data_IF_684968942877
#
_entry.id   IF_684968942877
#
_cell.length_a   1.000
_cell.length_b   1.000
_cell.length_c   1.000
_cell.angle_alpha   90.00
_cell.angle_beta   90.00
_cell.angle_gamma   90.00
#
_symmetry.space_group_name_H-M   'P 1'
#
loop_
_entity.id
_entity.type
_entity.pdbx_description
1 polymer ?
#
# COMPACT_ATOMS: atom_id res chain seq x y z
N UNK A 1 9.04 -28.61 9.34
CA UNK A 1 8.24 -28.13 8.68
C UNK A 1 7.81 -26.97 9.14
N UNK A 2 8.56 -25.63 9.20
CA UNK A 2 7.98 -24.56 9.88
C UNK A 2 6.82 -23.94 9.25
N UNK A 3 5.69 -23.87 9.32
CA UNK A 3 4.73 -22.78 9.01
C UNK A 3 5.10 -21.31 8.85
N UNK A 4 5.73 -21.56 7.77
CA UNK A 4 6.37 -20.22 7.43
C UNK A 4 5.89 -18.96 6.85
N UNK A 5 5.07 -18.15 7.87
CA UNK A 5 4.29 -17.35 7.31
C UNK A 5 5.03 -15.77 6.44
N UNK A 6 5.21 -15.99 5.18
CA UNK A 6 6.10 -14.73 4.37
C UNK A 6 5.31 -13.50 4.76
N UNK A 7 5.43 -12.55 5.13
CA UNK A 7 4.45 -11.02 5.43
C UNK A 7 5.26 -10.47 4.39
N UNK A 8 4.19 -9.32 3.76
CA UNK A 8 4.48 -8.29 2.69
C UNK A 8 3.80 -6.88 3.35
N UNK A 9 4.45 -6.09 3.16
CA UNK A 9 4.09 -4.79 3.51
C UNK A 9 3.93 -4.16 2.44
N UNK A 10 2.54 -3.01 2.43
CA UNK A 10 2.22 -2.58 0.90
C UNK A 10 2.26 -0.91 0.86
N UNK A 11 2.57 -0.16 0.26
CA UNK A 11 2.18 1.34 0.46
C UNK A 11 0.91 1.42 -0.15
N UNK A 12 -0.20 2.47 0.63
CA UNK A 12 -1.55 2.14 0.80
C UNK A 12 -2.00 2.85 -0.41
N UNK A 13 -0.67 3.90 -0.91
CA UNK A 13 -0.89 4.41 -2.25
C UNK A 13 -0.90 3.33 -3.30
N UNK A 14 -1.14 1.92 -3.29
CA UNK A 14 -0.82 0.18 -4.64
C UNK A 14 -2.27 0.32 -4.54
N UNK A 15 -2.78 0.25 -5.75
CA UNK A 15 -4.49 -0.15 -6.20
C UNK A 15 -3.77 -1.45 -7.16
N UNK A 16 -3.28 -2.42 -6.44
CA UNK A 16 -2.98 -3.48 -7.84
C UNK A 16 -4.33 -3.84 -8.65
N UNK A 17 -4.06 -3.66 -9.90
CA UNK A 17 -4.72 -4.16 -10.88
C UNK A 17 -4.03 -5.14 -11.90
N UNK A 18 -5.16 -5.91 -12.99
CA UNK A 18 -4.89 -7.28 -13.80
C UNK A 18 -4.06 -7.78 -13.16
N UNK A 19 -2.52 -8.28 -13.80
CA UNK A 19 -1.83 -9.58 -13.51
C UNK A 19 -1.16 -9.31 -12.35
N UNK A 20 -1.06 -8.03 -11.47
CA UNK A 20 -0.45 -7.98 -10.01
C UNK A 20 -1.57 -8.16 -9.29
N UNK A 21 -2.74 -8.01 -9.66
CA UNK A 21 -3.82 -8.35 -8.60
C UNK A 21 -4.12 -9.65 -8.65
N UNK A 22 -4.07 -10.48 -9.49
CA UNK A 22 -3.89 -11.96 -9.72
C UNK A 22 -3.03 -12.46 -8.93
N UNK A 23 -1.48 -12.05 -8.98
CA UNK A 23 -0.56 -12.56 -8.39
C UNK A 23 -0.77 -12.42 -6.69
N UNK A 24 -1.31 -11.39 -6.05
CA UNK A 24 -1.43 -10.94 -4.80
C UNK A 24 -1.94 -11.98 -4.37
N UNK A 25 -3.21 -12.25 -5.31
CA UNK A 25 -3.92 -13.25 -4.57
C UNK A 25 -3.87 -14.78 -4.58
N UNK A 26 -2.82 -15.04 -5.68
CA UNK A 26 -2.56 -16.31 -5.52
C UNK A 26 -1.25 -16.43 -4.39
N UNK A 27 -0.38 -15.47 -4.00
CA UNK A 27 0.05 -15.58 -3.08
C UNK A 27 -0.30 -15.74 -1.74
N UNK A 28 -2.11 -15.07 -1.41
CA UNK A 28 -2.36 -15.14 -0.72
C UNK A 28 -3.12 -16.53 0.05
N UNK A 29 -3.47 -17.17 -1.31
CA UNK A 29 -4.39 -18.80 -1.37
C UNK A 29 -2.64 -19.70 -0.73
N UNK A 30 -1.24 -18.95 -1.48
CA UNK A 30 -0.47 -19.69 -0.52
C UNK A 30 0.35 -19.74 0.61
N UNK A 31 -0.87 -18.26 1.85
CA UNK A 31 -0.55 -18.37 2.87
C UNK A 31 0.61 -16.97 3.32
N UNK A 32 0.75 -16.64 1.92
CA UNK A 32 1.35 -14.90 2.13
C UNK A 32 0.30 -13.77 2.87
N UNK A 33 1.07 -13.20 4.00
CA UNK A 33 -0.10 -12.05 4.35
C UNK A 33 0.73 -10.97 3.97
N UNK A 34 -0.57 -10.53 3.81
CA UNK A 34 -0.43 -8.53 3.33
C UNK A 34 -1.02 -7.79 4.19
N UNK A 35 0.02 -6.57 4.39
CA UNK A 35 -0.86 -5.12 5.35
C UNK A 35 -0.37 -3.98 4.28
N UNK A 36 -0.89 -3.04 4.62
CA UNK A 36 -1.11 -1.84 3.84
C UNK A 36 -0.64 -0.86 5.10
N UNK A 37 0.32 -0.16 4.79
CA UNK A 37 1.05 1.21 5.71
C UNK A 37 1.09 2.50 4.86
N UNK A 38 0.95 3.42 5.42
CA UNK A 38 1.33 4.76 4.98
C UNK A 38 2.71 5.19 5.45
N UNK A 39 3.04 4.05 6.15
CA UNK A 39 4.37 5.37 6.77
C UNK A 39 5.47 4.41 6.04
N UNK A 40 5.23 3.53 5.03
CA UNK A 40 5.99 2.76 4.32
C UNK A 40 6.22 3.73 2.77
N UNK A 41 7.75 3.56 2.26
CA UNK A 41 7.59 4.56 1.12
C UNK A 41 7.60 3.60 -0.01
N UNK A 42 7.84 2.24 0.41
CA UNK A 42 8.13 1.07 -0.47
C UNK A 42 7.83 -0.21 -0.05
N UNK A 43 7.70 -1.25 -0.80
CA UNK A 43 7.10 -2.82 -0.39
C UNK A 43 8.36 -3.21 0.73
N UNK A 44 7.74 -4.04 1.26
CA UNK A 44 9.03 -5.03 2.08
C UNK A 44 8.44 -6.00 1.96
N UNK A 45 9.42 -7.15 2.50
CA UNK A 45 9.12 -8.49 2.90
C UNK A 45 10.02 -9.10 3.71
N UNK A 46 8.84 -9.77 4.21
CA UNK A 46 9.81 -10.86 5.37
C UNK A 46 9.35 -12.17 5.24
N UNK A 47 10.58 -13.21 5.07
CA UNK A 47 9.90 -14.62 5.30
C UNK A 47 10.87 -15.37 6.64
N UNK A 48 9.83 -15.63 7.76
CA UNK A 48 10.17 -16.35 9.11
C UNK A 48 11.67 -15.64 9.10
N UNK A 49 11.96 -14.48 9.37
CA UNK A 49 13.22 -13.77 10.04
C UNK A 49 14.48 -14.54 9.25
N UNK A 50 14.16 -15.03 8.51
CA UNK A 50 15.12 -15.71 7.33
C UNK A 50 15.94 -15.18 5.87
N UNK A 51 15.16 -14.23 5.02
CA UNK A 51 14.67 -13.48 3.94
C UNK A 51 13.93 -12.11 4.35
N UNK A 52 14.91 -11.41 4.02
CA UNK A 52 14.18 -10.07 3.76
C UNK A 52 14.31 -9.53 2.47
N UNK A 53 13.40 -9.27 1.58
CA UNK A 53 12.44 -8.05 0.30
C UNK A 53 13.01 -6.59 0.34
N UNK A 54 13.95 -5.99 0.13
CA UNK A 54 13.86 -4.57 -0.30
C UNK A 54 13.96 -4.88 -1.23
N UNK A 55 13.33 -3.09 -1.87
CA UNK A 55 12.83 -3.01 -3.28
C UNK A 55 14.43 -1.94 -3.24
N UNK A 56 14.66 -2.77 -4.69
CA UNK A 56 16.32 -2.09 -5.19
C UNK A 56 16.38 -0.31 -5.39
N UNK A 57 15.14 0.20 -5.53
CA UNK A 57 14.77 1.60 -6.22
C UNK A 57 13.81 1.83 -4.38
N UNK A 58 14.73 2.62 -3.53
CA UNK A 58 13.70 3.25 -2.36
C UNK A 58 12.29 4.00 -2.79
N UNK A 59 11.34 4.02 -2.21
CA UNK A 59 10.66 4.83 -2.49
C UNK A 59 9.51 4.85 -3.29
N UNK A 60 10.11 3.89 -4.53
CA UNK A 60 9.07 3.46 -5.49
C UNK A 60 7.96 2.56 -4.92
N UNK A 61 6.70 3.41 -5.12
CA UNK A 61 5.10 2.76 -4.96
C UNK A 61 5.21 1.58 -5.24
N UNK A 62 5.65 0.94 -6.44
CA UNK A 62 5.18 -0.61 -7.04
C UNK A 62 6.68 -1.16 -7.70
N UNK A 63 7.88 -1.51 -6.95
CA UNK A 63 9.03 -2.00 -7.07
C UNK A 63 9.06 -3.26 -7.79
N UNK A 64 9.69 -3.01 -8.87
CA UNK A 64 9.71 -4.25 -10.15
C UNK A 64 10.45 -5.42 -9.80
N UNK A 65 11.53 -4.94 -9.05
CA UNK A 65 12.62 -5.51 -8.35
C UNK A 65 12.68 -5.47 -6.86
N UNK A 66 13.16 -6.49 -6.43
CA UNK A 66 13.44 -6.82 -4.94
C UNK A 66 15.21 -7.18 -4.84
N UNK A 67 15.66 -6.58 -3.74
CA UNK A 67 16.36 -7.43 -3.37
C UNK A 67 16.34 -8.56 -2.54
N UNK A 68 16.55 -9.66 -2.54
CA UNK A 68 16.59 -10.61 -1.46
C UNK A 68 17.66 -10.79 -0.46
N UNK A 69 18.11 -10.62 0.98
CA UNK A 69 19.09 -10.39 1.43
C UNK A 69 18.82 -11.66 2.96
N UNK A 70 19.88 -12.15 2.62
CA UNK A 70 20.15 -13.55 4.08
C UNK A 70 20.80 -13.56 4.98
N UNK A 71 21.64 -12.18 5.07
CA UNK A 71 22.71 -12.00 5.60
C UNK A 71 21.97 -11.64 7.18
N UNK A 72 22.27 -12.94 8.42
CA UNK A 72 22.00 -12.67 9.66
C UNK A 72 21.84 -11.23 10.63
N UNK A 73 22.80 -10.04 10.79
CA UNK A 73 22.21 -8.70 10.88
C UNK A 73 21.90 -7.96 10.34
N UNK A 74 21.56 -8.19 8.85
CA UNK A 74 20.24 -7.54 7.98
C UNK A 74 19.20 -7.61 8.31
N UNK A 75 18.96 -9.24 7.93
CA UNK A 75 17.65 -9.65 8.87
C UNK A 75 17.05 -9.18 9.31
N UNK A 76 17.99 -9.43 10.86
CA UNK A 76 17.43 -8.78 11.86
C UNK A 76 17.15 -7.50 12.41
N UNK A 77 17.84 -6.66 11.40
CA UNK A 77 17.83 -4.59 11.22
C UNK A 77 16.63 -4.66 10.68
N UNK A 78 15.85 -5.15 9.56
CA UNK A 78 15.15 -4.96 8.72
C UNK A 78 13.83 -5.67 9.48
N UNK A 79 14.41 -6.84 10.00
CA UNK A 79 12.98 -7.54 10.53
C UNK A 79 12.40 -6.85 11.52
N UNK A 80 13.05 -5.81 12.27
CA UNK A 80 12.60 -4.81 13.67
C UNK A 80 11.84 -3.56 13.32
N UNK A 81 12.14 -2.78 11.99
CA UNK A 81 11.76 -2.04 11.28
C UNK A 81 10.33 -2.56 10.70
N UNK A 82 10.53 -3.64 10.58
CA UNK A 82 9.15 -4.43 9.36
C UNK A 82 8.17 -4.77 10.32
N UNK A 83 8.40 -5.40 11.86
CA UNK A 83 7.50 -5.66 13.16
C UNK A 83 7.22 -4.26 13.40
N UNK A 84 7.62 -3.50 13.50
CA UNK A 84 7.60 -2.04 14.06
C UNK A 84 6.22 -1.70 12.87
N UNK A 85 6.09 -1.71 11.56
CA UNK A 85 5.69 -1.24 10.65
C UNK A 85 4.31 -2.27 10.53
N UNK A 86 4.40 -3.23 10.70
CA UNK A 86 3.41 -4.19 10.76
C UNK A 86 2.63 -4.33 11.61
N UNK A 87 2.92 -3.67 12.84
CA UNK A 87 2.31 -3.48 14.26
C UNK A 87 1.52 -2.73 13.65
N UNK A 88 1.51 -1.55 13.27
CA UNK A 88 0.26 -0.10 12.72
C UNK A 88 -0.34 -0.15 11.50
N UNK A 89 0.35 -1.09 10.62
CA UNK A 89 -0.75 -1.21 9.10
C UNK A 89 -1.75 -2.00 9.25
N UNK A 90 -2.54 -1.30 8.36
CA UNK A 90 -4.09 -2.15 8.40
C UNK A 90 -3.78 -3.50 7.54
N UNK A 91 -4.73 -4.61 7.35
CA UNK A 91 -4.64 -5.41 7.06
C UNK A 91 -5.57 -5.16 5.69
N UNK A 92 -5.02 -6.42 4.75
CA UNK A 92 -5.14 -6.33 3.17
C UNK A 92 -6.43 -6.02 2.89
N UNK A 93 -7.01 -7.25 3.76
CA UNK A 93 -8.85 -7.40 3.61
C UNK A 93 -10.06 -6.48 4.16
N UNK A 94 -9.18 -5.36 5.16
CA UNK A 94 -10.23 -4.48 5.66
C UNK A 94 -10.22 -3.40 4.09
N UNK A 95 -11.35 -2.86 4.79
CA UNK A 95 -11.78 -1.66 3.00
C UNK A 95 -10.45 -0.51 3.51
N UNK A 96 -9.60 -0.39 3.20
CA UNK A 96 -8.81 0.97 2.97
C UNK A 96 -9.62 2.45 2.69
N UNK A 97 -10.49 2.26 3.72
CA UNK A 97 -11.05 3.97 3.63
C UNK A 97 -10.26 4.75 3.90
N UNK A 98 -9.30 5.06 3.50
CA UNK A 98 -8.30 6.18 3.56
C UNK A 98 -8.74 6.94 2.25
N UNK A 99 -8.54 8.45 2.58
CA UNK A 99 -8.67 9.22 1.06
C UNK A 99 -7.59 9.12 -0.22
N UNK A 100 -6.32 8.46 0.33
CA UNK A 100 -5.35 8.02 -0.09
C UNK A 100 -5.78 7.25 -1.28
N UNK A 101 -6.41 5.91 -0.87
CA UNK A 101 -7.35 4.78 -1.86
C UNK A 101 -7.85 5.53 -2.52
N UNK A 102 -8.54 6.32 -2.39
CA UNK A 102 -9.71 7.40 -3.21
C UNK A 102 -9.13 8.34 -4.46
N UNK A 103 -8.26 8.67 -3.72
CA UNK A 103 -7.21 9.48 -4.57
C UNK A 103 -6.50 8.58 -5.62
N UNK A 104 -5.82 7.56 -5.50
CA UNK A 104 -5.84 6.66 -6.47
C UNK A 104 -6.29 5.93 -7.40
N UNK A 105 -7.62 5.97 -6.92
CA UNK A 105 -8.30 5.44 -7.97
C UNK A 105 -9.30 6.78 -8.99
N UNK A 106 -8.52 7.73 -8.37
CA UNK A 106 -9.50 8.94 -9.12
C UNK A 106 -8.29 9.74 -10.30
N UNK A 107 -6.91 9.57 -9.75
CA UNK A 107 -6.01 9.33 -10.79
C UNK A 107 -5.81 8.34 -11.98
N UNK A 108 -6.57 7.40 -11.98
CA UNK A 108 -6.93 6.15 -12.92
C UNK A 108 -8.33 6.62 -13.86
N UNK A 109 -8.43 8.07 -13.18
CA UNK A 109 -10.00 8.95 -14.12
C UNK A 109 -10.87 8.09 -13.77
N UNK A 110 -11.55 7.68 -12.76
CA UNK A 110 -12.70 6.80 -11.93
C UNK A 110 -13.39 8.13 -11.73
N UNK A 111 -14.85 8.59 -11.73
CA UNK A 111 -16.13 9.04 -11.09
C UNK A 111 -16.15 8.21 -9.72
N UNK A 112 -16.77 9.47 -8.77
CA UNK A 112 -16.89 9.12 -7.82
C UNK A 112 -18.05 8.34 -7.21
N UNK A 113 -18.90 8.01 -8.19
CA UNK A 113 -19.46 6.48 -8.00
C UNK A 113 -19.00 4.93 -8.73
N UNK A 114 -18.06 5.41 -9.65
CA UNK A 114 -17.44 4.53 -9.77
C UNK A 114 -16.55 3.48 -8.97
N UNK A 115 -15.54 4.85 -7.94
CA UNK A 115 -14.94 4.99 -6.65
C UNK A 115 -15.86 3.69 -5.86
N UNK A 116 -16.98 4.61 -4.99
CA UNK A 116 -17.78 4.11 -4.43
C UNK A 116 -18.51 2.57 -4.62
N UNK A 117 -18.14 2.57 -5.60
CA UNK A 117 -18.65 1.08 -5.81
C UNK A 117 -17.96 -0.07 -6.19
N UNK A 118 -16.55 0.38 -6.64
CA UNK A 118 -15.31 -0.10 -6.66
C UNK A 118 -15.15 -0.53 -5.18
N UNK A 119 -14.76 0.28 -3.93
CA UNK A 119 -14.78 0.26 -2.26
C UNK A 119 -15.66 -0.23 -1.93
N UNK A 120 -16.94 -0.37 -2.08
CA UNK A 120 -18.22 -0.90 -1.63
C UNK A 120 -18.51 0.38 0.18
N UNK A 121 -18.19 1.48 -1.07
CA UNK A 121 -19.06 2.60 -0.46
C UNK A 121 -20.08 3.36 -0.49
N UNK A 122 -20.44 4.09 0.23
CA UNK A 122 -21.54 5.06 -0.39
C UNK A 122 -21.07 6.32 -1.50
N UNK A 123 -21.34 7.57 -2.04
CA UNK A 123 -20.94 8.75 -2.88
C UNK A 123 -20.98 9.50 -1.77
N UNK A 124 -21.61 9.55 -0.68
CA UNK A 124 -21.22 10.97 0.39
C UNK A 124 -19.97 9.96 1.36
N UNK A 125 -19.83 9.08 1.52
CA UNK A 125 -18.39 8.52 1.96
C UNK A 125 -17.11 8.84 1.50
N UNK A 126 -17.23 8.83 0.39
CA UNK A 126 -16.17 9.53 -1.24
C UNK A 126 -16.16 10.45 -1.27
N UNK A 127 -17.23 11.56 -1.23
CA UNK A 127 -16.91 12.70 -1.29
C UNK A 127 -16.54 13.26 0.21
N UNK A 128 -16.84 13.03 0.96
CA UNK A 128 -16.08 13.26 2.88
C UNK A 128 -15.35 12.87 2.64
N UNK A 129 -14.38 12.00 2.33
CA UNK A 129 -13.08 11.74 2.26
C UNK A 129 -12.45 12.53 1.31
N UNK A 130 -12.79 12.51 0.03
CA UNK A 130 -12.26 13.69 -0.68
C UNK A 130 -12.32 14.98 0.20
N UNK A 131 -12.56 15.78 0.89
CA UNK A 131 -12.89 16.96 1.64
C UNK A 131 -11.84 16.59 2.60
N UNK A 132 -12.04 15.39 3.18
CA UNK A 132 -10.92 15.38 4.24
C UNK A 132 -9.43 15.54 3.75
N UNK A 133 -9.50 14.87 2.82
CA UNK A 133 -7.46 14.82 1.80
C UNK A 133 -7.41 16.28 1.46
N UNK A 134 -8.33 17.10 1.22
CA UNK A 134 -8.19 18.80 1.07
C UNK A 134 -7.80 19.42 1.79
N UNK A 135 -8.82 18.88 3.48
CA UNK A 135 -7.95 19.64 4.49
C UNK A 135 -6.60 19.30 4.95
N UNK A 136 -6.50 17.86 4.98
CA UNK A 136 -5.22 17.59 5.43
C UNK A 136 -4.18 18.08 4.56
N UNK A 137 -4.14 18.54 3.08
CA UNK A 137 -3.31 18.95 2.16
C UNK A 137 -3.31 19.90 1.96
N UNK A 138 -4.07 21.35 2.36
CA UNK A 138 -3.72 22.19 3.20
C UNK A 138 -4.47 23.18 1.32
N UNK A 139 -5.60 22.31 0.74
CA UNK A 139 -5.93 22.50 -0.85
C UNK A 139 -7.09 22.86 -0.88
N UNK A 140 -7.67 23.79 -1.60
CA UNK A 140 -9.33 24.65 -1.61
C UNK A 140 -9.98 23.54 -2.89
N UNK A 141 -9.17 23.26 -3.81
CA UNK A 141 -9.91 22.22 -4.86
C UNK A 141 -9.94 21.11 -5.65
N UNK A 142 -10.42 20.39 -5.63
CA UNK A 142 -9.92 19.09 -6.96
C UNK A 142 -8.88 19.24 -7.84
N UNK A 143 -9.10 20.11 -8.73
CA UNK A 143 -7.55 20.42 -9.05
C UNK A 143 -6.22 20.29 -8.82
N UNK A 144 -6.52 21.33 -7.57
CA UNK A 144 -5.48 21.38 -6.55
C UNK A 144 -4.85 20.09 -5.59
N UNK A 145 -5.81 19.60 -5.23
CA UNK A 145 -5.90 17.93 -4.42
C UNK A 145 -4.85 16.88 -5.63
N UNK A 146 -5.76 17.02 -6.95
CA UNK A 146 -5.12 16.22 -7.74
C UNK A 146 -3.39 16.59 -8.20
N UNK A 147 -3.10 18.29 -7.84
CA UNK A 147 -1.68 18.46 -8.26
C UNK A 147 -0.97 18.34 -7.30
N UNK A 148 -1.14 18.10 -5.99
CA UNK A 148 -0.65 17.89 -4.59
C UNK A 148 -0.29 16.43 -4.52
N UNK A 149 -1.16 15.36 -4.77
CA UNK A 149 -1.39 13.65 -5.36
C UNK A 149 0.01 13.32 -5.97
N UNK A 150 0.00 13.85 -6.89
CA UNK A 150 0.88 14.03 -8.00
C UNK A 150 2.30 14.04 -7.72
N UNK A 151 2.63 15.12 -6.73
CA UNK A 151 3.69 15.69 -5.67
C UNK A 151 4.33 14.86 -5.20
N UNK A 152 2.92 14.04 -4.29
CA UNK A 152 3.28 13.06 -3.16
C UNK A 152 3.71 11.56 -3.79
N UNK A 153 2.87 11.36 -5.08
CA UNK A 153 2.88 10.02 -5.87
C UNK A 153 4.78 10.00 -6.39
N UNK A 154 5.05 10.76 -6.59
CA UNK A 154 6.46 11.11 -7.41
C UNK A 154 7.79 11.48 -6.55
N UNK A 155 7.31 10.83 -5.25
CA UNK A 155 8.48 10.69 -4.23
C UNK A 155 8.73 9.78 -3.91
#
# INVERSE_FOLDING_TARGET
MGDGHARVLLNVGIHPSGELAERLDQARELGVQFRRSQNTPSWLYVDDSSIVGVPILWGSPAPTRLLAVRTPPVVAAVALVFDELWSTADRWDEPTETWMSILGLMSQGLTDDAIAQRLGLTDRTVRRRIAEAMAELGVTSRFALGMAWQRLSDR
#
